data_IF_475237767059
#
_entry.id   IF_475237767059
#
_cell.length_a   1.000
_cell.length_b   1.000
_cell.length_c   1.000
_cell.angle_alpha   90.00
_cell.angle_beta   90.00
_cell.angle_gamma   90.00
#
_symmetry.space_group_name_H-M   'P 1'
#
loop_
_entity.id
_entity.type
_entity.pdbx_description
1 polymer ?
#
# COMPACT_ATOMS: atom_id res chain seq x y z
N UNK A 1 22.33 -22.67 20.90
CA UNK A 1 20.95 -22.29 20.43
C UNK A 1 20.47 -20.90 21.09
N UNK A 2 20.60 -20.31 21.76
CA UNK A 2 20.05 -18.78 22.09
C UNK A 2 20.56 -17.53 21.27
N UNK A 3 21.97 -17.87 20.25
CA UNK A 3 21.86 -16.97 19.36
C UNK A 3 21.16 -16.78 18.49
N UNK A 4 20.89 -18.10 17.61
CA UNK A 4 20.57 -18.45 16.36
C UNK A 4 19.01 -18.08 16.89
N UNK A 5 18.23 -18.57 18.08
CA UNK A 5 16.96 -17.76 18.07
C UNK A 5 17.18 -16.91 18.15
N UNK A 6 17.97 -15.95 19.11
CA UNK A 6 18.09 -14.46 18.80
C UNK A 6 18.17 -13.58 17.20
N UNK A 7 18.36 -14.86 16.31
CA UNK A 7 18.66 -14.12 15.07
C UNK A 7 17.50 -13.57 14.36
N UNK A 8 16.95 -14.85 14.44
CA UNK A 8 15.03 -15.06 13.84
C UNK A 8 14.33 -13.74 14.72
N UNK A 9 14.31 -13.66 16.01
CA UNK A 9 13.44 -12.68 16.80
C UNK A 9 13.90 -11.21 15.93
N UNK A 10 15.11 -11.07 15.88
CA UNK A 10 15.44 -9.55 15.44
C UNK A 10 15.00 -10.05 13.78
N UNK A 11 15.02 -10.62 13.22
CA UNK A 11 14.30 -10.62 11.86
C UNK A 11 13.41 -10.64 12.05
N UNK A 12 12.65 -11.18 12.72
CA UNK A 12 10.96 -10.46 12.71
C UNK A 12 10.49 -9.35 12.89
N UNK A 13 11.60 -8.95 13.93
CA UNK A 13 11.18 -7.51 14.49
C UNK A 13 11.83 -6.67 12.87
N UNK A 14 12.82 -6.64 12.84
CA UNK A 14 13.08 -6.04 11.87
C UNK A 14 11.78 -5.81 10.45
N UNK A 15 11.35 -6.91 9.91
CA UNK A 15 10.52 -7.46 9.31
C UNK A 15 9.56 -6.88 9.98
N UNK A 16 8.55 -6.83 10.84
CA UNK A 16 7.26 -5.84 11.34
C UNK A 16 7.55 -4.51 11.42
N UNK A 17 8.95 -4.24 11.68
CA UNK A 17 8.80 -2.79 11.38
C UNK A 17 9.25 -2.22 9.50
N UNK A 18 9.24 -2.62 9.00
CA UNK A 18 8.83 -2.55 7.60
C UNK A 18 7.74 -2.35 7.57
N UNK A 19 7.06 -3.79 7.63
CA UNK A 19 5.81 -3.64 7.35
C UNK A 19 4.49 -3.10 7.73
N UNK A 20 4.93 -2.32 9.50
CA UNK A 20 4.45 -1.22 9.93
C UNK A 20 4.11 -0.06 8.77
N UNK A 21 6.02 0.56 8.34
CA UNK A 21 6.31 1.22 7.87
C UNK A 21 5.68 1.58 6.59
N UNK A 22 5.82 0.28 6.09
CA UNK A 22 5.15 0.20 4.13
C UNK A 22 3.31 0.45 4.64
N UNK A 23 2.44 -0.05 5.64
CA UNK A 23 1.25 0.36 5.88
C UNK A 23 0.83 1.50 6.28
N UNK A 24 1.83 2.04 6.91
CA UNK A 24 1.62 3.53 7.37
C UNK A 24 1.78 4.98 6.18
N UNK A 25 2.96 4.82 5.79
CA UNK A 25 3.56 5.41 4.86
C UNK A 25 2.65 5.60 3.21
N UNK A 26 1.96 3.98 2.61
CA UNK A 26 1.17 3.77 1.50
C UNK A 26 0.11 5.12 1.44
N UNK A 27 -0.41 5.10 0.14
CA UNK A 27 -1.31 5.91 -0.40
C UNK A 27 -2.55 5.65 0.04
N UNK A 28 -3.00 4.66 0.66
CA UNK A 28 -4.42 4.05 1.00
C UNK A 28 -4.23 3.75 2.20
N UNK A 29 -3.13 4.45 3.48
CA UNK A 29 -3.60 4.14 4.93
C UNK A 29 -4.69 5.62 5.21
N UNK A 30 -6.06 4.96 5.80
CA UNK A 30 -7.07 6.34 5.76
C UNK A 30 -6.18 7.36 6.81
N UNK A 31 -6.78 8.27 6.62
CA UNK A 31 -6.44 9.57 7.11
C UNK A 31 -7.28 9.76 8.51
N UNK A 32 -6.71 9.91 9.64
CA UNK A 32 -7.51 9.66 10.89
C UNK A 32 -7.12 11.33 11.04
N UNK A 33 -7.45 11.96 11.99
CA UNK A 33 -7.57 13.38 13.11
C UNK A 33 -8.80 13.02 13.80
N UNK A 34 -8.09 14.40 15.04
CA UNK A 34 -9.55 14.81 16.06
C UNK A 34 -9.46 16.26 15.53
N UNK A 35 -10.47 16.59 15.66
CA UNK A 35 -11.21 18.09 15.19
C UNK A 35 -11.67 18.54 16.46
N UNK A 36 -11.88 19.70 17.01
CA UNK A 36 -12.93 20.36 17.90
C UNK A 36 -13.86 21.34 17.39
N UNK A 37 -15.13 21.12 16.65
CA UNK A 37 -15.58 22.55 16.28
C UNK A 37 -15.78 22.93 17.31
N UNK A 38 -15.88 24.47 17.26
CA UNK A 38 -16.57 25.56 17.80
C UNK A 38 -16.36 25.59 19.38
N UNK A 39 -15.17 24.26 20.25
CA UNK A 39 -15.03 23.74 21.90
C UNK A 39 -15.87 23.08 22.33
N UNK A 40 -16.42 22.41 20.96
CA UNK A 40 -17.28 21.01 21.24
C UNK A 40 -16.19 19.84 21.97
N UNK A 41 -16.84 19.05 22.15
CA UNK A 41 -16.22 17.96 22.13
C UNK A 41 -15.25 17.17 21.37
N UNK A 42 -14.06 17.07 21.11
CA UNK A 42 -13.42 16.12 19.97
C UNK A 42 -14.05 15.00 19.24
N UNK A 43 -14.17 15.41 17.98
CA UNK A 43 -15.08 15.06 17.10
C UNK A 43 -13.57 13.57 15.95
N UNK A 44 -13.94 12.48 16.06
CA UNK A 44 -12.92 11.53 15.39
C UNK A 44 -13.41 11.47 13.99
N UNK A 45 -12.35 11.39 13.07
CA UNK A 45 -12.65 11.09 11.52
C UNK A 45 -12.05 10.05 11.31
N UNK A 46 -12.30 9.43 10.02
CA UNK A 46 -12.12 8.77 9.26
C UNK A 46 -11.79 8.65 7.65
N UNK A 47 -11.54 9.37 7.29
CA UNK A 47 -11.41 9.85 5.69
C UNK A 47 -10.72 8.14 4.74
N UNK A 48 -11.33 7.63 4.03
CA UNK A 48 -10.86 6.49 3.22
C UNK A 48 -9.78 6.84 1.96
N UNK A 49 -8.79 6.08 1.76
CA UNK A 49 -8.12 6.50 0.44
C UNK A 49 -8.15 5.25 -0.19
N UNK A 50 -8.37 4.41 0.13
CA UNK A 50 -8.54 3.03 -0.77
C UNK A 50 -10.10 2.83 -0.45
N UNK A 51 -10.65 2.20 -1.68
CA UNK A 51 -12.22 1.52 -2.20
C UNK A 51 -12.11 0.25 -2.47
N UNK A 52 -13.01 -0.48 -1.91
CA UNK A 52 -13.68 -1.98 -2.73
C UNK A 52 -14.93 -1.42 -3.32
N UNK A 53 -15.15 -1.45 -4.54
CA UNK A 53 -16.36 -1.68 -4.88
C UNK A 53 -17.18 -2.75 -4.47
N UNK A 54 -18.39 -2.04 -4.53
CA UNK A 54 -19.49 -2.74 -3.81
C UNK A 54 -19.16 -2.60 -2.08
N UNK A 55 -17.75 -2.33 -1.47
CA UNK A 55 -17.40 -2.53 -0.64
C UNK A 55 -18.09 -1.86 1.03
N UNK A 56 -17.59 -1.83 1.36
CA UNK A 56 -18.18 -0.87 2.71
C UNK A 56 -16.99 -0.11 3.33
N UNK A 57 -15.56 -0.13 2.59
CA UNK A 57 -14.98 0.89 3.12
C UNK A 57 -14.95 1.68 2.86
N UNK A 58 -15.43 2.54 1.32
CA UNK A 58 -15.80 3.68 0.86
C UNK A 58 -16.73 4.45 1.70
N UNK A 59 -16.76 4.21 3.33
CA UNK A 59 -18.02 4.90 3.58
C UNK A 59 -16.76 6.02 4.67
N UNK A 60 -17.04 7.17 4.25
CA UNK A 60 -16.60 8.53 5.14
C UNK A 60 -17.28 8.59 6.34
N UNK A 61 -16.59 8.18 8.19
CA UNK A 61 -16.99 8.32 9.10
C UNK A 61 -16.44 9.39 9.93
N UNK A 62 -17.33 10.30 10.91
CA UNK A 62 -17.30 10.68 11.54
C UNK A 62 -17.69 10.69 12.85
N UNK A 63 -17.09 10.38 13.74
CA UNK A 63 -17.79 10.09 15.44
C UNK A 63 -17.97 11.67 15.98
N UNK A 64 -19.25 11.55 16.63
CA UNK A 64 -19.59 12.68 17.50
C UNK A 64 -20.22 12.41 18.06
N UNK A 65 -20.49 12.96 19.44
CA UNK A 65 -21.08 12.80 20.88
C UNK A 65 -22.73 13.65 19.98
N UNK A 66 -22.44 14.28 19.90
CA UNK A 66 -23.38 15.27 19.18
C UNK A 66 -23.80 14.99 17.51
N UNK A 67 -25.29 16.02 17.55
CA UNK A 67 -25.58 15.81 16.38
C UNK A 67 -25.20 16.99 15.42
N UNK A 68 -24.39 16.76 14.81
CA UNK A 68 -23.56 17.15 13.86
C UNK A 68 -24.23 17.19 11.97
N UNK A 69 -24.30 18.08 11.51
CA UNK A 69 -24.50 18.26 10.08
C UNK A 69 -23.25 18.88 9.17
N UNK A 70 -22.95 17.60 8.14
CA UNK A 70 -21.51 18.26 7.34
C UNK A 70 -22.03 17.49 5.83
N UNK A 71 -21.22 18.15 5.31
CA UNK A 71 -21.31 17.19 3.54
C UNK A 71 -19.83 16.98 3.01
N UNK A 72 -20.08 15.85 1.93
CA UNK A 72 -18.39 15.90 1.14
C UNK A 72 -18.95 16.50 -0.13
N UNK A 73 -17.92 16.75 -0.64
CA UNK A 73 -17.87 17.44 -1.55
C UNK A 73 -16.68 16.80 -2.57
N UNK A 74 -17.22 16.26 -3.83
CA UNK A 74 -16.20 15.34 -4.88
C UNK A 74 -16.16 15.43 -5.91
N UNK A 75 -14.90 15.00 -6.62
CA UNK A 75 -15.20 15.06 -8.23
C UNK A 75 -13.91 13.76 -8.34
N UNK A 76 -14.45 13.56 -10.17
CA UNK A 76 -13.82 12.34 -10.50
C UNK A 76 -12.22 12.85 -10.66
N UNK A 77 -11.30 12.10 -10.48
CA UNK A 77 -9.75 12.42 -10.57
C UNK A 77 -8.52 11.39 -11.21
N UNK A 78 -8.37 12.03 -12.65
CA UNK A 78 -7.84 13.50 -12.58
C UNK A 78 -8.44 14.12 -13.59
N UNK A 79 -10.24 14.68 -13.25
CA UNK A 79 -10.87 14.76 -13.92
C UNK A 79 -11.62 16.76 -13.92
N UNK A 80 -11.56 16.92 -14.85
CA UNK A 80 -12.24 18.64 -14.52
C UNK A 80 -13.46 19.06 -14.36
N UNK A 81 -14.10 17.86 -13.59
CA UNK A 81 -15.66 18.10 -13.05
C UNK A 81 -15.37 19.03 -12.06
N UNK A 82 -17.00 19.40 -12.51
CA UNK A 82 -17.80 20.81 -11.08
C UNK A 82 -17.42 19.44 -9.79
N UNK A 83 -17.46 20.13 -8.79
CA UNK A 83 -17.54 19.82 -7.28
C UNK A 83 -19.01 19.16 -7.10
N UNK A 84 -19.34 17.74 -6.87
CA UNK A 84 -20.42 17.22 -6.53
C UNK A 84 -21.21 16.95 -5.00
N UNK A 85 -21.70 17.90 -4.38
CA UNK A 85 -22.01 17.96 -2.91
C UNK A 85 -23.19 16.57 -2.87
N UNK A 86 -22.62 16.16 -1.43
CA UNK A 86 -23.67 14.72 -1.16
C UNK A 86 -23.44 15.18 0.42
N UNK A 87 -24.84 15.57 0.97
CA UNK A 87 -25.12 15.21 2.40
C UNK A 87 -24.31 14.05 3.45
N UNK A 88 -24.31 14.12 4.82
CA UNK A 88 -23.74 13.43 5.30
C UNK A 88 -25.47 12.93 6.37
N UNK A 89 -25.00 11.33 6.64
CA UNK A 89 -26.28 10.96 7.30
C UNK A 89 -25.86 11.05 9.11
N UNK A 90 -26.60 11.34 9.97
CA UNK A 90 -26.16 11.44 11.09
C UNK A 90 -27.00 10.04 11.56
N UNK A 91 -26.42 9.57 12.42
CA UNK A 91 -27.28 8.03 13.10
C UNK A 91 -26.41 7.54 13.86
N UNK A 92 -26.79 7.60 15.23
CA UNK A 92 -26.29 7.32 16.48
C UNK A 92 -24.61 7.08 16.72
N UNK A 93 -24.81 8.51 16.85
CA UNK A 93 -22.98 9.40 17.43
C UNK A 93 -21.86 9.21 16.38
N UNK A 94 -22.81 8.88 14.91
CA UNK A 94 -21.93 8.67 13.85
C UNK A 94 -22.33 9.27 12.62
N UNK A 95 -21.59 10.81 12.39
CA UNK A 95 -21.73 11.04 10.75
C UNK A 95 -21.20 10.57 9.81
N UNK A 96 -21.85 10.13 8.81
CA UNK A 96 -21.40 9.22 7.68
C UNK A 96 -22.05 9.64 6.41
N UNK A 97 -21.11 9.27 5.54
CA UNK A 97 -21.57 9.34 3.85
C UNK A 97 -20.64 8.17 3.22
N UNK A 98 -20.97 7.93 1.83
CA UNK A 98 -21.00 7.02 0.88
C UNK A 98 -20.11 7.53 -0.46
N UNK A 99 -18.91 7.66 -0.17
CA UNK A 99 -18.61 7.88 -2.07
C UNK A 99 -19.11 7.35 -2.70
N UNK A 100 -19.36 7.75 -4.12
CA UNK A 100 -20.19 6.81 -5.44
C UNK A 100 -19.14 5.88 -5.87
N UNK A 101 -19.28 4.68 -6.18
CA UNK A 101 -18.38 3.50 -6.77
C UNK A 101 -17.83 4.17 -8.18
N UNK A 102 -16.69 3.74 -8.31
CA UNK A 102 -15.94 4.25 -9.41
C UNK A 102 -15.12 2.84 -10.09
N UNK A 103 -15.37 2.67 -11.24
CA UNK A 103 -14.33 1.77 -12.09
C UNK A 103 -13.16 1.44 -11.55
N UNK A 104 -13.02 -0.14 -11.81
CA UNK A 104 -11.12 -0.39 -10.84
C UNK A 104 -10.33 0.86 -11.33
N UNK A 105 -9.31 0.79 -10.85
CA UNK A 105 -8.31 2.19 -10.68
C UNK A 105 -8.66 3.88 -11.34
N UNK A 106 -10.34 3.70 -10.72
CA UNK A 106 -10.57 5.08 -10.85
C UNK A 106 -10.10 5.80 -9.62
N UNK A 107 -10.06 6.69 -9.50
CA UNK A 107 -10.13 7.74 -8.36
C UNK A 107 -10.98 9.16 -8.41
N UNK A 108 -11.51 9.28 -6.69
CA UNK A 108 -12.09 10.49 -6.64
C UNK A 108 -11.21 11.04 -6.00
N UNK A 109 -11.81 12.86 -5.73
CA UNK A 109 -11.09 13.47 -4.56
C UNK A 109 -12.25 14.17 -4.32
N UNK A 110 -12.00 14.51 -2.94
CA UNK A 110 -13.01 14.62 -2.10
C UNK A 110 -12.58 15.38 -1.11
N UNK A 111 -13.41 16.42 -0.59
CA UNK A 111 -13.38 16.92 0.54
C UNK A 111 -14.58 17.23 1.72
N UNK A 112 -14.44 17.10 2.85
CA UNK A 112 -15.71 16.51 3.72
C UNK A 112 -15.49 17.97 5.02
N UNK A 113 -16.48 18.17 5.35
CA UNK A 113 -17.51 19.36 5.97
C UNK A 113 -18.03 19.53 7.02
N UNK A 114 -17.65 19.81 7.97
CA UNK A 114 -18.84 19.68 9.37
C UNK A 114 -19.71 21.84 9.00
N UNK A 115 -20.95 21.28 8.93
CA UNK A 115 -21.50 22.60 8.73
C UNK A 115 -21.85 23.34 10.50
N UNK A 116 -21.46 24.19 9.81
CA UNK A 116 -21.23 25.37 11.70
C UNK A 116 -22.26 26.81 10.84
N UNK A 117 -22.86 27.53 12.27
CA UNK A 117 -22.68 28.59 12.08
C UNK A 117 -22.30 29.97 11.48
N UNK A 118 -21.05 30.01 11.85
CA UNK A 118 -19.75 30.86 11.52
C UNK A 118 -19.25 30.24 10.46
N UNK A 119 -19.65 29.34 9.18
CA UNK A 119 -19.21 28.29 8.37
C UNK A 119 -18.56 27.14 7.83
N UNK A 120 -18.67 26.66 7.18
CA UNK A 120 -17.83 25.39 7.34
C UNK A 120 -16.76 25.17 7.70
N UNK A 121 -16.48 24.03 8.54
CA UNK A 121 -15.37 23.54 9.38
C UNK A 121 -14.84 22.47 8.02
N UNK A 122 -13.96 22.56 7.20
CA UNK A 122 -13.36 21.67 6.46
C UNK A 122 -12.06 20.72 7.93
N UNK A 123 -12.44 19.50 7.52
CA UNK A 123 -11.72 18.85 8.31
C UNK A 123 -10.40 17.93 7.95
N UNK A 124 -10.15 18.68 6.87
CA UNK A 124 -8.44 18.46 6.19
C UNK A 124 -8.19 18.97 5.13
N UNK A 125 -7.06 20.18 5.05
CA UNK A 125 -6.96 21.19 4.25
C UNK A 125 -6.71 20.86 3.18
N UNK A 126 -6.42 19.42 2.52
CA UNK A 126 -5.90 19.39 0.90
C UNK A 126 -6.74 18.53 1.04
N UNK A 127 -7.56 18.25 -0.24
CA UNK A 127 -8.30 17.55 -1.03
C UNK A 127 -7.77 16.31 -0.67
N UNK A 128 -8.83 14.80 -0.22
CA UNK A 128 -8.38 13.42 -0.25
C UNK A 128 -8.57 12.70 -1.18
N UNK A 129 -7.40 12.37 -1.90
CA UNK A 129 -7.98 11.33 -3.03
C UNK A 129 -7.97 9.72 -2.51
N UNK A 130 -9.30 9.24 -2.76
CA UNK A 130 -9.38 7.55 -2.56
C UNK A 130 -9.27 7.02 -4.10
N UNK A 131 -8.88 5.66 -4.13
CA UNK A 131 -8.48 4.92 -5.07
C UNK A 131 -9.73 3.60 -5.72
N UNK A 132 -10.28 3.25 -6.03
CA UNK A 132 -11.31 2.58 -6.34
C UNK A 132 -10.47 1.16 -6.85
N UNK A 133 -11.03 -0.10 -6.41
CA UNK A 133 -9.91 -1.10 -6.52
C UNK A 133 -11.54 -2.51 -6.62
N UNK A 134 -11.13 -3.57 -7.64
CA UNK A 134 -12.01 -4.82 -7.24
C UNK A 134 -11.79 -5.71 -6.27
N UNK A 135 -12.57 -6.40 -6.00
CA UNK A 135 -12.12 -7.70 -4.72
C UNK A 135 -11.60 -8.33 -5.41
N UNK A 136 -10.50 -8.43 -4.41
CA UNK A 136 -9.20 -9.71 -4.96
C UNK A 136 -9.61 -10.97 -3.58
N UNK A 137 -9.82 -12.00 -3.95
CA UNK A 137 -10.44 -13.52 -3.59
C UNK A 137 -8.89 -13.51 -2.04
N UNK A 138 -9.28 -13.73 -1.06
CA UNK A 138 -8.86 -14.16 0.04
C UNK A 138 -7.55 -15.39 -0.54
N UNK A 139 -8.25 -16.38 -0.85
CA UNK A 139 -7.09 -17.63 -1.49
C UNK A 139 -6.18 -16.63 -2.25
N UNK A 140 -6.12 -15.77 -2.96
CA UNK A 140 -5.14 -15.19 -3.45
C UNK A 140 -4.23 -13.87 -2.87
N UNK A 141 -5.17 -13.37 -2.34
CA UNK A 141 -3.77 -12.34 -1.28
C UNK A 141 -3.79 -12.53 -0.27
N UNK A 142 -3.79 -13.59 0.29
CA UNK A 142 -2.97 -14.37 2.13
C UNK A 142 -2.18 -14.65 1.74
N UNK A 143 -1.75 -15.68 0.73
CA UNK A 143 -0.86 -16.28 0.21
C UNK A 143 0.18 -15.51 -0.72
N UNK A 144 -0.14 -14.31 -1.10
CA UNK A 144 0.62 -12.74 -1.69
C UNK A 144 1.21 -12.55 -0.35
N UNK A 145 0.82 -11.85 0.59
CA UNK A 145 0.93 -11.25 1.50
C UNK A 145 2.20 -12.19 2.77
N UNK A 146 2.14 -13.49 2.57
CA UNK A 146 2.68 -14.28 3.50
C UNK A 146 4.14 -14.70 1.97
N UNK A 147 3.94 -14.33 1.32
CA UNK A 147 5.45 -15.10 0.48
C UNK A 147 6.19 -13.69 0.52
N UNK A 148 5.48 -12.68 0.41
CA UNK A 148 6.27 -11.40 0.41
C UNK A 148 6.56 -11.07 2.17
N UNK A 149 6.06 -11.38 2.56
CA UNK A 149 6.82 -11.50 4.50
C UNK A 149 7.83 -12.22 4.39
N UNK A 150 7.46 -13.50 4.01
CA UNK A 150 8.33 -14.51 4.48
C UNK A 150 9.96 -14.27 3.27
N UNK A 151 9.66 -13.74 2.43
CA UNK A 151 10.96 -12.89 1.35
C UNK A 151 11.93 -11.72 2.40
N UNK A 152 10.97 -11.33 2.71
CA UNK A 152 11.85 -9.93 3.53
C UNK A 152 12.51 -10.54 5.30
N UNK A 153 11.52 -11.42 5.32
CA UNK A 153 11.98 -12.02 7.11
C UNK A 153 13.43 -12.80 6.59
N UNK A 154 13.33 -13.93 5.48
CA UNK A 154 14.39 -14.24 4.80
C UNK A 154 15.92 -13.69 4.29
N UNK A 155 15.69 -12.09 3.47
CA UNK A 155 16.07 -11.33 3.71
C UNK A 155 16.70 -10.40 4.27
N UNK A 156 16.40 -10.29 5.51
CA UNK A 156 16.83 -9.35 6.59
C UNK A 156 17.58 -10.97 7.80
N UNK A 157 17.19 -11.83 7.33
CA UNK A 157 18.14 -13.17 8.23
C UNK A 157 19.54 -13.44 7.61
N UNK A 158 19.02 -13.59 6.14
CA UNK A 158 20.41 -13.40 5.40
C UNK A 158 21.63 -12.20 5.33
N UNK A 159 20.89 -11.15 5.74
CA UNK A 159 21.83 -10.12 5.75
C UNK A 159 22.70 -10.28 7.16
N UNK A 160 21.99 -10.62 8.49
CA UNK A 160 22.40 -10.47 9.81
C UNK A 160 23.78 -11.64 9.80
N UNK A 161 23.40 -12.73 8.56
CA UNK A 161 24.27 -13.98 8.69
C UNK A 161 25.60 -13.65 8.54
N UNK A 162 25.46 -12.59 7.26
CA UNK A 162 26.74 -12.16 6.58
C UNK A 162 27.50 -11.40 7.90
N UNK A 163 27.50 -11.07 8.67
CA UNK A 163 28.19 -10.15 9.92
C UNK A 163 28.00 -11.24 10.80
N UNK A 164 27.28 -12.30 11.13
CA UNK A 164 27.56 -13.20 12.61
C UNK A 164 27.66 -14.54 11.79
N UNK A 165 28.14 -14.90 11.08
CA UNK A 165 28.95 -16.49 10.67
C UNK A 165 29.72 -16.69 9.01
N UNK A 166 30.22 -17.31 9.19
CA UNK A 166 31.24 -17.38 8.50
C UNK A 166 31.07 -17.83 6.85
N UNK A 167 30.03 -18.86 6.82
CA UNK A 167 29.01 -19.69 5.90
C UNK A 167 27.47 -18.75 5.67
N UNK A 168 27.05 -18.25 4.27
CA UNK A 168 25.68 -17.97 3.97
C UNK A 168 25.13 -19.66 3.67
N UNK A 169 24.24 -19.37 3.89
CA UNK A 169 23.52 -21.07 3.65
C UNK A 169 22.98 -20.77 2.76
N UNK A 170 23.16 -21.51 1.09
CA UNK A 170 22.87 -21.33 0.24
C UNK A 170 21.64 -21.69 -0.32
N UNK A 171 20.55 -22.67 0.81
CA UNK A 171 19.43 -22.93 0.85
C UNK A 171 18.34 -21.93 0.72
N UNK A 172 19.11 -20.94 2.45
CA UNK A 172 18.07 -19.40 2.49
C UNK A 172 18.19 -18.85 1.32
N UNK A 173 19.32 -18.53 0.32
CA UNK A 173 18.62 -17.66 -0.49
C UNK A 173 18.18 -18.17 -1.84
N UNK A 174 18.07 -19.54 -2.48
CA UNK A 174 17.33 -20.12 -2.90
C UNK A 174 15.93 -19.88 -2.43
N UNK A 175 15.58 -20.15 -1.24
CA UNK A 175 14.36 -20.28 -0.97
C UNK A 175 13.98 -18.56 -0.58
N UNK A 176 14.40 -17.87 -0.40
CA UNK A 176 14.18 -15.78 -0.33
C UNK A 176 13.80 -15.61 -1.79
N UNK A 177 14.39 -16.12 -2.91
CA UNK A 177 14.33 -16.09 -4.41
C UNK A 177 12.84 -16.58 -4.96
N UNK A 178 12.69 -17.80 -4.53
CA UNK A 178 11.63 -18.84 -4.55
C UNK A 178 10.29 -17.41 -3.77
N UNK A 179 10.28 -17.42 -2.46
CA UNK A 179 9.47 -16.35 -2.06
C UNK A 179 8.74 -14.74 -2.99
N UNK A 180 9.98 -14.32 -3.53
CA UNK A 180 10.11 -13.59 -4.22
C UNK A 180 9.31 -13.82 -5.70
N UNK A 181 9.64 -14.56 -6.62
CA UNK A 181 9.08 -15.73 -7.26
C UNK A 181 7.57 -15.44 -6.93
N UNK A 182 7.08 -15.87 -6.59
CA UNK A 182 5.46 -16.61 -5.94
C UNK A 182 5.00 -15.60 -5.52
N UNK A 183 5.48 -14.48 -4.64
CA UNK A 183 4.89 -13.67 -4.01
C UNK A 183 4.71 -12.49 -4.66
N UNK A 184 6.02 -11.91 -5.66
CA UNK A 184 6.09 -10.77 -6.59
C UNK A 184 5.39 -11.29 -7.83
N UNK A 185 5.93 -12.22 -8.40
CA UNK A 185 5.76 -12.39 -10.02
C UNK A 185 4.53 -13.37 -10.48
N UNK A 186 4.11 -13.90 -9.40
CA UNK A 186 2.97 -14.97 -10.06
C UNK A 186 1.85 -14.38 -8.79
N UNK A 187 1.88 -14.52 -7.96
CA UNK A 187 0.58 -13.92 -6.72
C UNK A 187 0.48 -12.52 -6.71
N UNK A 188 1.83 -11.65 -7.20
CA UNK A 188 1.15 -10.11 -7.39
C UNK A 188 0.55 -9.84 -8.47
N UNK A 189 0.89 -10.39 -9.87
CA UNK A 189 0.10 -10.06 -10.73
C UNK A 189 -1.17 -10.59 -10.96
N UNK A 190 -1.80 -11.28 -10.22
CA UNK A 190 -2.91 -12.09 -9.65
C UNK A 190 -3.88 -11.25 -8.95
N UNK A 191 -3.32 -10.93 -8.08
CA UNK A 191 -3.94 -9.80 -7.10
C UNK A 191 -3.80 -8.29 -8.05
N UNK A 192 -3.20 -7.95 -8.60
CA UNK A 192 -3.31 -6.79 -9.17
C UNK A 192 -4.32 -6.82 -10.57
N UNK A 193 -4.53 -8.28 -11.17
CA UNK A 193 -5.36 -8.65 -11.84
C UNK A 193 -6.79 -8.43 -11.47
N UNK A 194 -7.35 -8.98 -10.56
CA UNK A 194 -8.52 -8.69 -9.79
C UNK A 194 -8.23 -7.14 -9.26
N UNK A 195 -7.33 -6.57 -8.57
CA UNK A 195 -7.75 -5.29 -8.40
C UNK A 195 -8.31 -3.85 -9.21
N UNK A 196 -7.52 -4.78 -10.69
CA UNK A 196 -7.57 -2.98 -11.81
C UNK A 196 -7.61 -4.21 -12.97
N UNK A 197 -7.65 -4.82 -13.31
CA UNK A 197 -7.61 -5.27 -14.46
C UNK A 197 -6.78 -5.87 -15.76
N UNK A 198 -5.55 -6.12 -14.90
CA UNK A 198 -4.16 -5.50 -15.47
C UNK A 198 -2.95 -6.60 -14.82
N UNK A 199 -2.65 -7.77 -15.30
CA UNK A 199 -1.81 -8.83 -14.50
C UNK A 199 -0.09 -8.09 -14.37
N UNK A 200 0.39 -7.27 -15.80
CA UNK A 200 1.95 -6.71 -15.28
C UNK A 200 1.60 -5.52 -15.80
N UNK A 201 2.03 -4.23 -15.05
CA UNK A 201 2.27 -2.89 -15.69
C UNK A 201 3.87 -2.33 -15.39
N UNK A 202 4.85 -3.31 -15.28
CA UNK A 202 5.93 -2.98 -15.46
C UNK A 202 6.57 -2.69 -16.15
N UNK A 203 8.24 -3.04 -16.47
CA UNK A 203 9.07 -3.01 -17.77
C UNK A 203 9.07 -4.44 -18.15
N UNK A 204 9.19 -4.89 -19.60
CA UNK A 204 8.87 -4.29 -20.48
C UNK A 204 7.89 -3.36 -21.16
N UNK A 205 6.65 -4.04 -20.83
CA UNK A 205 5.21 -3.57 -21.01
C UNK A 205 4.73 -2.30 -20.51
N UNK A 206 5.34 -1.20 -19.80
CA UNK A 206 4.82 -0.37 -18.76
C UNK A 206 5.90 -0.12 -18.16
N UNK A 207 5.41 1.04 -17.06
CA UNK A 207 6.28 1.96 -16.23
C UNK A 207 6.19 1.91 -14.78
N UNK A 208 4.73 1.07 -13.98
CA UNK A 208 4.40 1.15 -12.98
C UNK A 208 5.90 0.69 -12.10
N UNK A 209 5.65 1.42 -10.95
CA UNK A 209 6.86 1.35 -9.80
C UNK A 209 6.67 0.25 -8.96
N UNK A 210 5.47 -0.63 -8.57
CA UNK A 210 5.44 -1.37 -7.89
C UNK A 210 6.27 -2.71 -8.55
N UNK A 211 6.12 -2.91 -9.75
CA UNK A 211 6.56 -4.25 -10.61
C UNK A 211 8.14 -4.06 -10.79
N UNK A 212 8.09 -2.56 -11.39
CA UNK A 212 9.65 -2.22 -11.48
C UNK A 212 10.81 -2.15 -10.31
N UNK A 213 9.97 -1.80 -9.07
CA UNK A 213 10.95 -2.38 -7.60
C UNK A 213 11.00 -3.78 -7.76
N UNK A 214 9.91 -4.37 -8.19
CA UNK A 214 10.08 -6.18 -7.98
C UNK A 214 10.89 -6.78 -8.65
N UNK A 215 10.98 -6.24 -10.07
CA UNK A 215 12.12 -6.56 -11.09
C UNK A 215 13.54 -6.23 -10.58
N UNK A 216 13.18 -5.43 -10.08
CA UNK A 216 15.08 -4.64 -9.44
C UNK A 216 15.76 -5.49 -8.12
N UNK A 217 14.95 -6.27 -7.47
CA UNK A 217 14.91 -7.24 -6.55
C UNK A 217 15.12 -8.01 -6.68
N UNK A 218 14.31 -8.94 -7.68
CA UNK A 218 15.02 -10.06 -8.84
C UNK A 218 16.13 -10.34 -9.31
N UNK A 219 16.52 -9.09 -10.14
CA UNK A 219 17.69 -9.17 -10.80
C UNK A 219 18.73 -9.34 -9.35
N UNK A 220 19.03 -8.51 -8.62
CA UNK A 220 20.03 -8.30 -7.07
C UNK A 220 20.33 -9.88 -6.85
N UNK A 221 19.19 -10.27 -6.55
CA UNK A 221 19.00 -11.55 -5.67
C UNK A 221 19.55 -12.68 -6.75
N UNK A 222 19.29 -13.17 -8.06
CA UNK A 222 19.75 -13.88 -9.01
C UNK A 222 21.16 -12.98 -8.76
N UNK A 223 21.85 -12.02 -9.16
CA UNK A 223 23.28 -11.72 -8.80
C UNK A 223 23.60 -12.28 -7.95
N UNK A 224 22.97 -12.12 -6.49
CA UNK A 224 23.44 -12.67 -5.13
C UNK A 224 23.78 -14.39 -5.31
N UNK A 225 22.91 -15.05 -5.79
CA UNK A 225 22.44 -16.64 -6.03
C UNK A 225 23.74 -16.96 -6.78
N UNK A 226 24.00 -16.19 -7.83
CA UNK A 226 24.82 -16.96 -9.00
C UNK A 226 26.48 -16.16 -8.00
N UNK A 227 26.82 -15.55 -7.35
CA UNK A 227 27.85 -15.47 -6.56
C UNK A 227 28.11 -16.37 -5.52
N UNK A 228 27.16 -16.85 -4.86
CA UNK A 228 27.02 -17.67 -3.86
C UNK A 228 27.39 -18.89 -4.74
N UNK A 229 27.26 -19.60 -5.61
CA UNK A 229 27.54 -21.20 -6.38
C UNK A 229 29.12 -20.48 -6.96
N UNK A 230 29.51 -19.74 -7.78
CA UNK A 230 30.43 -19.48 -8.55
C UNK A 230 31.67 -17.84 -8.08
N UNK A 231 31.19 -17.55 -7.09
CA UNK A 231 31.97 -16.81 -6.34
C UNK A 231 33.23 -17.07 -5.67
N UNK A 232 34.41 -16.17 -5.55
CA UNK A 232 34.96 -16.94 -4.17
C UNK A 232 34.33 -16.33 -3.12
N UNK A 233 33.95 -15.01 -3.12
CA UNK A 233 33.09 -14.03 -2.14
C UNK A 233 32.10 -13.82 -2.05
N UNK A 234 30.60 -14.08 -1.76
CA UNK A 234 29.29 -13.53 -2.28
C UNK A 234 28.81 -12.62 -1.25
N UNK A 235 29.42 -12.44 -0.23
CA UNK A 235 29.13 -11.05 0.67
C UNK A 235 28.65 -9.70 0.62
N UNK A 236 29.36 -9.12 -0.63
CA UNK A 236 29.05 -7.89 -1.14
C UNK A 236 27.68 -8.57 -2.08
N UNK A 237 27.98 -9.76 -2.87
CA UNK A 237 26.65 -9.30 -3.33
C UNK A 237 24.95 -9.51 -2.77
N UNK A 238 25.32 -10.45 -1.39
CA UNK A 238 24.28 -10.19 -0.79
C UNK A 238 23.50 -8.92 0.18
N UNK A 239 24.56 -8.35 0.89
CA UNK A 239 25.02 -6.86 1.03
C UNK A 239 23.95 -5.92 0.23
N UNK A 240 24.64 -6.12 -1.17
CA UNK A 240 23.83 -5.22 -2.30
C UNK A 240 22.33 -5.99 -2.30
N UNK A 241 21.68 -6.80 -2.66
CA UNK A 241 20.57 -7.49 -2.70
C UNK A 241 20.23 -6.91 -1.76
N UNK A 242 20.50 -7.18 -0.49
CA UNK A 242 19.77 -6.75 0.69
C UNK A 242 19.61 -5.02 0.79
N UNK A 243 20.34 -4.55 0.60
CA UNK A 243 20.37 -2.74 0.22
C UNK A 243 19.49 -2.53 -0.59
N UNK A 244 19.22 -3.04 -1.62
CA UNK A 244 18.54 -2.79 -2.84
C UNK A 244 16.97 -3.04 -2.65
N UNK A 245 16.58 -4.26 -1.50
CA UNK A 245 15.32 -4.78 -1.00
C UNK A 245 15.19 -3.92 0.06
N UNK A 246 15.64 -3.25 0.80
CA UNK A 246 15.63 -2.30 1.91
C UNK A 246 14.92 -0.85 1.25
N UNK A 247 15.60 -0.56 0.73
CA UNK A 247 15.56 0.91 -0.46
C UNK A 247 14.00 1.02 -1.08
N UNK A 248 14.30 -0.35 -1.37
CA UNK A 248 12.85 -0.71 -2.23
C UNK A 248 11.60 -0.75 -1.30
N UNK A 249 11.95 -1.29 0.10
CA UNK A 249 10.81 -1.56 0.89
C UNK A 249 10.01 -0.09 1.52
N UNK A 250 11.30 0.98 1.56
CA UNK A 250 11.42 2.38 2.47
C UNK A 250 10.75 3.30 1.43
N UNK A 251 10.36 3.03 0.21
CA UNK A 251 9.78 3.51 -0.96
C UNK A 251 8.50 3.39 -0.41
N UNK A 252 7.33 4.29 -0.16
CA UNK A 252 6.17 3.71 -0.37
C UNK A 252 5.46 2.98 -1.46
N UNK A 253 4.75 1.83 -0.99
CA UNK A 253 4.33 1.47 -1.94
C UNK A 253 3.06 2.06 -3.06
N UNK A 254 2.88 1.66 -4.39
CA UNK A 254 1.96 2.03 -5.13
C UNK A 254 1.82 3.49 -5.56
N UNK A 255 2.86 4.70 -5.13
CA UNK A 255 3.27 5.66 -5.69
C UNK A 255 3.28 5.64 -7.28
N UNK A 256 2.67 6.12 -7.59
CA UNK A 256 2.09 6.01 -9.64
C UNK A 256 1.98 4.79 -10.18
N UNK A 257 1.29 4.22 -8.96
CA UNK A 257 0.30 2.74 -9.51
C UNK A 257 -0.60 3.13 -10.32
N UNK A 258 -1.28 2.24 -11.06
CA UNK A 258 -2.63 2.33 -12.40
C UNK A 258 -3.36 3.32 -12.02
N UNK A 259 -4.17 3.90 -13.60
CA UNK A 259 -4.97 5.39 -12.83
C UNK A 259 -6.27 5.32 -14.28
N UNK A 260 -7.21 5.28 -13.85
CA UNK A 260 -8.41 5.27 -14.91
C UNK A 260 -8.36 6.58 -15.73
N UNK A 261 -8.05 6.79 -17.01
CA UNK A 261 -8.42 7.95 -17.54
C UNK A 261 -9.63 8.04 -18.01
N UNK A 262 -10.54 8.97 -17.36
CA UNK A 262 -12.14 9.01 -17.46
C UNK A 262 -11.94 9.49 -18.77
N UNK A 263 -11.45 10.02 -19.97
CA UNK A 263 -11.85 10.53 -21.57
C UNK A 263 -11.48 9.59 -22.14
N UNK A 264 -10.61 8.45 -22.20
CA UNK A 264 -10.39 7.55 -22.74
C UNK A 264 -11.44 5.95 -21.86
N UNK A 265 -11.47 6.24 -21.29
CA UNK A 265 -12.25 4.51 -20.24
C UNK A 265 -11.29 3.80 -20.04
N UNK A 266 -10.05 4.10 -20.01
CA UNK A 266 -8.78 2.87 -20.22
C UNK A 266 -7.96 3.13 -18.78
N UNK A 267 -7.71 1.87 -18.45
CA UNK A 267 -6.27 2.34 -16.98
C UNK A 267 -5.20 2.47 -18.09
N UNK A 268 -4.47 3.14 -17.51
CA UNK A 268 -3.01 3.88 -17.70
C UNK A 268 -1.89 3.86 -16.96
N UNK A 269 -0.68 4.22 -16.98
CA UNK A 269 0.43 3.76 -16.21
C UNK A 269 0.66 5.63 -15.37
N UNK A 270 0.16 5.93 -14.64
CA UNK A 270 0.34 6.55 -13.61
C UNK A 270 1.43 7.67 -14.44
N UNK A 271 1.40 8.62 -15.26
CA UNK A 271 1.84 9.47 -16.08
C UNK A 271 1.10 10.40 -16.60
N UNK A 272 0.93 11.83 -16.12
CA UNK A 272 0.64 12.66 -16.65
C UNK A 272 2.20 13.65 -16.18
#
# INVERSE_FOLDING_TARGET
MMKKALYWVLSLTITLVFAVFQRVTGPTYPLKNKVFPDGTAAVSFRLPRSCTIGGKDCLIKIDSPEKIKGYVSWRRYPAGDSWTKTEMLYRDGLLSAGLPDQPPAGKLEYRVFIKREKGDLELYAKPVVARFKGVVPAAILIPHVLFMFLFMLFSVRIFITVFTMDTVIKHAVVLNILFLILGGFVLGPLTQFYAFGAYWTGWPFGHDLTDNKTLVMLAFWLAALYAIFRAGNPKPWLLAAFSVTALVYLVPHSLFGSELDYSQNQVTNGRK
#
